data_IF_802730713543
#
_entry.id   IF_802730713543
#
_cell.length_a   1.000
_cell.length_b   1.000
_cell.length_c   1.000
_cell.angle_alpha   90.00
_cell.angle_beta   90.00
_cell.angle_gamma   90.00
#
_symmetry.space_group_name_H-M   'P 1'
#
loop_
_entity.id
_entity.type
_entity.pdbx_description
1 polymer ?
2 non-polymer ?
3 water ?
#
# COMPACT_ATOMS: atom_id res chain seq x y z
N UNK A 6 40.42 12.76 -25.57
CA UNK A 6 39.12 12.76 -24.84
C UNK A 6 39.23 13.75 -23.71
N UNK A 7 38.25 14.65 -23.60
CA UNK A 7 38.34 15.75 -22.65
C UNK A 7 37.03 15.98 -21.91
N UNK A 8 37.13 16.76 -20.83
CA UNK A 8 35.96 17.27 -20.17
C UNK A 8 35.67 18.58 -20.85
N UNK A 9 34.40 18.79 -21.17
CA UNK A 9 33.93 20.04 -21.76
C UNK A 9 33.36 20.90 -20.67
N UNK A 10 33.41 22.23 -20.85
CA UNK A 10 32.78 23.11 -19.86
C UNK A 10 31.34 22.68 -19.58
N UNK A 11 30.94 22.76 -18.32
CA UNK A 11 29.58 22.45 -17.88
C UNK A 11 28.55 23.30 -18.60
N UNK A 12 27.49 22.67 -19.09
CA UNK A 12 26.39 23.44 -19.65
C UNK A 12 25.40 23.87 -18.57
N UNK A 13 25.14 25.18 -18.50
CA UNK A 13 24.16 25.71 -17.55
C UNK A 13 22.95 26.29 -18.25
N UNK A 14 21.76 25.85 -17.85
CA UNK A 14 20.55 26.31 -18.51
C UNK A 14 19.35 26.34 -17.52
N UNK A 15 18.40 27.19 -17.82
CA UNK A 15 17.31 27.48 -16.89
C UNK A 15 15.97 27.23 -17.54
N UNK A 16 15.05 26.65 -16.77
CA UNK A 16 13.72 26.36 -17.24
C UNK A 16 12.76 26.39 -16.08
N UNK A 17 11.48 26.56 -16.38
CA UNK A 17 10.46 26.41 -15.35
C UNK A 17 10.00 24.96 -15.36
N UNK A 18 9.54 24.52 -14.20
CA UNK A 18 8.84 23.27 -14.00
C UNK A 18 7.96 22.91 -15.18
N UNK A 19 7.03 23.81 -15.50
CA UNK A 19 6.04 23.62 -16.58
C UNK A 19 6.65 23.29 -17.94
N UNK A 20 7.84 23.82 -18.22
CA UNK A 20 8.54 23.46 -19.44
C UNK A 20 8.76 21.95 -19.52
N UNK A 21 8.91 21.30 -18.37
CA UNK A 21 9.09 19.87 -18.36
C UNK A 21 7.87 19.09 -17.95
N UNK A 22 6.70 19.52 -18.43
CA UNK A 22 5.43 19.01 -17.91
C UNK A 22 4.86 17.81 -18.66
N UNK A 23 5.50 17.46 -19.78
CA UNK A 23 5.04 16.36 -20.65
C UNK A 23 6.10 15.28 -20.80
N UNK A 24 5.77 14.04 -20.42
CA UNK A 24 6.74 12.95 -20.52
C UNK A 24 7.23 12.87 -21.94
N UNK A 25 8.55 12.82 -22.10
CA UNK A 25 9.17 12.64 -23.41
C UNK A 25 9.44 13.91 -24.19
N UNK A 26 8.87 15.04 -23.77
CA UNK A 26 9.13 16.33 -24.42
C UNK A 26 10.63 16.62 -24.53
N UNK A 27 11.05 16.98 -25.75
CA UNK A 27 12.42 17.44 -25.98
C UNK A 27 12.48 18.89 -25.55
N UNK A 28 13.04 19.11 -24.36
CA UNK A 28 13.13 20.44 -23.78
C UNK A 28 14.19 21.31 -24.46
N UNK A 29 15.36 20.75 -24.74
CA UNK A 29 16.43 21.48 -25.42
C UNK A 29 17.46 20.56 -26.05
N UNK A 30 18.37 21.17 -26.81
CA UNK A 30 19.42 20.47 -27.56
C UNK A 30 20.82 20.76 -26.98
N UNK A 31 21.59 19.71 -26.70
CA UNK A 31 22.95 19.89 -26.21
C UNK A 31 23.82 20.37 -27.37
N UNK A 32 24.89 21.09 -27.04
CA UNK A 32 25.75 21.68 -28.06
C UNK A 32 26.69 20.64 -28.65
N UNK A 33 26.68 20.58 -29.98
CA UNK A 33 27.57 19.73 -30.74
C UNK A 33 28.81 20.54 -31.06
N UNK A 34 29.93 19.85 -31.28
CA UNK A 34 31.14 20.52 -31.73
C UNK A 34 31.51 20.14 -33.17
N UNK A 35 30.98 19.01 -33.62
CA UNK A 35 30.96 18.60 -35.02
C UNK A 35 29.65 17.90 -35.23
N UNK A 36 29.23 17.80 -36.48
CA UNK A 36 28.00 17.11 -36.81
C UNK A 36 28.03 15.65 -36.34
N UNK A 37 29.11 14.95 -36.65
CA UNK A 37 29.20 13.49 -36.45
C UNK A 37 29.06 12.94 -35.03
N UNK A 38 29.36 13.73 -34.01
CA UNK A 38 29.41 13.24 -32.64
C UNK A 38 28.03 12.90 -32.06
N UNK A 39 27.98 11.88 -31.21
CA UNK A 39 26.71 11.46 -30.63
C UNK A 39 26.73 11.45 -29.11
N UNK A 40 25.54 11.47 -28.53
CA UNK A 40 25.36 11.68 -27.09
C UNK A 40 24.73 10.47 -26.40
N UNK A 41 25.07 10.32 -25.12
CA UNK A 41 24.49 9.30 -24.27
C UNK A 41 24.64 9.76 -22.82
N UNK A 42 23.63 9.55 -21.99
CA UNK A 42 23.70 10.02 -20.62
C UNK A 42 24.68 9.13 -19.87
N UNK A 43 25.41 9.69 -18.91
CA UNK A 43 26.40 8.90 -18.19
C UNK A 43 25.76 7.90 -17.22
N UNK A 44 24.75 8.32 -16.47
CA UNK A 44 24.03 7.42 -15.56
C UNK A 44 22.55 7.75 -15.56
N UNK A 45 21.73 6.85 -15.03
CA UNK A 45 20.32 7.13 -14.85
C UNK A 45 20.10 8.51 -14.24
N UNK A 46 19.07 9.17 -14.72
CA UNK A 46 18.58 10.34 -14.03
C UNK A 46 17.06 10.25 -14.03
N UNK A 47 16.42 10.58 -12.88
CA UNK A 47 14.97 10.39 -12.84
C UNK A 47 14.22 11.38 -13.71
N UNK A 48 14.85 12.50 -14.07
CA UNK A 48 14.14 13.60 -14.71
C UNK A 48 14.34 13.72 -16.20
N UNK A 49 15.44 13.19 -16.71
CA UNK A 49 15.76 13.40 -18.13
C UNK A 49 16.33 12.14 -18.81
N UNK A 50 16.10 12.02 -20.12
CA UNK A 50 16.86 11.03 -20.90
C UNK A 50 17.59 11.78 -22.03
N UNK A 51 18.50 11.11 -22.71
CA UNK A 51 19.25 11.81 -23.77
C UNK A 51 19.30 11.02 -25.07
N UNK A 52 18.76 11.60 -26.14
CA UNK A 52 18.80 10.96 -27.47
C UNK A 52 20.19 11.01 -28.03
N UNK A 53 20.50 10.13 -28.98
CA UNK A 53 21.86 10.11 -29.53
C UNK A 53 22.23 11.41 -30.28
N UNK A 54 21.23 12.17 -30.73
CA UNK A 54 21.48 13.45 -31.43
C UNK A 54 21.67 14.67 -30.50
N UNK A 55 21.56 14.48 -29.19
CA UNK A 55 21.76 15.57 -28.25
C UNK A 55 20.50 16.07 -27.55
N UNK A 56 19.35 15.54 -27.96
CA UNK A 56 18.08 16.02 -27.41
C UNK A 56 17.95 15.56 -25.96
N UNK A 57 17.63 16.51 -25.08
CA UNK A 57 17.37 16.22 -23.68
C UNK A 57 15.85 16.15 -23.47
N UNK A 58 15.35 14.97 -23.11
CA UNK A 58 13.91 14.72 -23.01
C UNK A 58 13.47 14.46 -21.57
N UNK A 59 12.29 14.95 -21.24
CA UNK A 59 11.67 14.73 -19.94
C UNK A 59 11.45 13.25 -19.72
N UNK A 60 11.85 12.77 -18.55
CA UNK A 60 11.57 11.40 -18.14
C UNK A 60 10.34 11.47 -17.24
N UNK A 61 10.55 11.77 -15.96
CA UNK A 61 9.44 12.02 -15.05
C UNK A 61 9.10 13.51 -15.11
N UNK A 62 7.81 13.82 -15.19
CA UNK A 62 7.34 15.21 -15.19
C UNK A 62 8.09 16.05 -14.17
N UNK A 63 8.72 17.12 -14.65
CA UNK A 63 9.54 17.96 -13.79
C UNK A 63 8.72 18.56 -12.65
N UNK A 64 9.34 18.63 -11.48
CA UNK A 64 8.61 19.00 -10.28
C UNK A 64 9.52 19.73 -9.33
N UNK A 65 9.29 21.04 -9.20
CA UNK A 65 10.00 21.88 -8.27
C UNK A 65 9.81 21.39 -6.85
N UNK A 66 8.58 20.97 -6.53
CA UNK A 66 8.22 20.50 -5.19
C UNK A 66 8.94 19.21 -4.77
N UNK A 67 9.58 18.52 -5.72
CA UNK A 67 10.19 17.23 -5.41
C UNK A 67 11.71 17.22 -5.59
N UNK A 68 12.25 18.35 -6.05
CA UNK A 68 13.70 18.58 -6.13
C UNK A 68 14.26 19.01 -4.79
N UNK A 69 15.57 18.86 -4.61
CA UNK A 69 16.25 19.22 -3.36
C UNK A 69 16.50 20.71 -3.25
N UNK A 70 17.27 21.13 -2.24
CA UNK A 70 17.44 22.56 -1.99
C UNK A 70 18.06 23.30 -3.18
N UNK A 71 18.97 22.64 -3.90
CA UNK A 71 19.65 23.24 -5.05
C UNK A 71 18.70 23.53 -6.21
N UNK A 72 17.64 22.71 -6.31
CA UNK A 72 16.59 22.89 -7.32
C UNK A 72 17.12 22.72 -8.75
N UNK A 73 18.03 21.76 -8.90
CA UNK A 73 18.63 21.50 -10.19
C UNK A 73 18.43 20.04 -10.62
N UNK A 74 18.51 19.81 -11.93
CA UNK A 74 18.58 18.48 -12.52
C UNK A 74 20.02 18.43 -13.02
N UNK A 75 20.83 17.58 -12.41
CA UNK A 75 22.28 17.63 -12.57
C UNK A 75 22.76 16.27 -13.08
N UNK A 76 23.29 16.24 -14.29
CA UNK A 76 23.70 14.97 -14.90
C UNK A 76 24.92 15.11 -15.81
N UNK A 77 25.57 13.97 -16.05
CA UNK A 77 26.69 13.92 -16.95
C UNK A 77 26.32 13.31 -18.30
N UNK A 78 27.05 13.69 -19.33
CA UNK A 78 26.76 13.21 -20.66
C UNK A 78 28.04 12.78 -21.35
N UNK A 79 28.02 11.59 -21.96
CA UNK A 79 29.16 11.11 -22.72
C UNK A 79 28.95 11.52 -24.16
N UNK A 80 30.01 12.02 -24.80
CA UNK A 80 29.93 12.43 -26.21
C UNK A 80 30.99 11.72 -27.03
N UNK A 81 30.57 10.91 -28.00
CA UNK A 81 31.47 9.99 -28.69
C UNK A 81 31.64 10.32 -30.17
N UNK A 82 32.82 9.96 -30.72
CA UNK A 82 33.12 10.06 -32.15
C UNK A 82 34.15 9.02 -32.57
N UNK A 85 34.86 6.79 -36.63
CA UNK A 85 35.78 6.44 -37.71
C UNK A 85 35.49 7.28 -38.96
N UNK A 86 36.55 7.65 -39.68
CA UNK A 86 36.43 8.44 -40.88
C UNK A 86 36.39 9.95 -40.61
N UNK A 87 36.46 10.32 -39.34
CA UNK A 87 36.43 11.73 -38.94
C UNK A 87 37.84 12.14 -38.57
N UNK A 88 38.77 11.21 -38.72
CA UNK A 88 40.19 11.43 -38.40
C UNK A 88 40.54 11.26 -36.92
N UNK A 89 40.12 12.22 -36.10
CA UNK A 89 40.48 12.26 -34.68
C UNK A 89 39.35 11.72 -33.78
N UNK A 90 39.65 10.65 -33.03
CA UNK A 90 38.66 9.92 -32.23
C UNK A 90 38.71 10.26 -30.74
N UNK A 91 37.55 10.33 -30.11
CA UNK A 91 37.47 10.69 -28.70
C UNK A 91 36.15 10.26 -28.08
N UNK A 92 36.13 10.27 -26.75
CA UNK A 92 34.94 10.02 -25.96
C UNK A 92 34.98 11.04 -24.82
N UNK A 93 34.22 12.12 -25.00
CA UNK A 93 34.25 13.28 -24.10
C UNK A 93 33.21 13.22 -22.98
N UNK A 94 33.42 14.02 -21.94
CA UNK A 94 32.44 14.17 -20.87
C UNK A 94 31.97 15.61 -20.73
N UNK A 95 30.67 15.79 -20.51
CA UNK A 95 30.13 17.11 -20.17
C UNK A 95 29.08 16.99 -19.08
N UNK A 96 29.16 17.89 -18.11
CA UNK A 96 28.17 18.01 -17.06
C UNK A 96 27.06 18.95 -17.53
N UNK A 97 25.83 18.64 -17.15
CA UNK A 97 24.68 19.45 -17.53
C UNK A 97 23.84 19.77 -16.29
N UNK A 98 23.65 21.06 -16.03
CA UNK A 98 22.90 21.53 -14.86
C UNK A 98 21.74 22.43 -15.29
N UNK A 99 20.54 21.90 -15.13
CA UNK A 99 19.31 22.65 -15.41
C UNK A 99 18.79 23.27 -14.12
N UNK A 100 18.68 24.60 -14.08
CA UNK A 100 18.02 25.24 -12.94
C UNK A 100 16.54 25.17 -13.23
N UNK A 101 15.78 24.73 -12.23
CA UNK A 101 14.35 24.58 -12.41
C UNK A 101 13.62 25.64 -11.59
N UNK A 102 12.84 26.49 -12.28
CA UNK A 102 12.09 27.54 -11.59
C UNK A 102 10.68 27.11 -11.18
N UNK A 103 10.25 27.60 -10.02
CA UNK A 103 8.95 27.25 -9.47
C UNK A 103 7.79 27.79 -10.30
N UNK A 104 6.75 26.98 -10.41
CA UNK A 104 5.47 27.42 -10.94
C UNK A 104 4.43 26.98 -9.93
N UNK A 105 3.46 27.87 -9.67
CA UNK A 105 2.31 27.53 -8.84
C UNK A 105 1.43 26.48 -9.54
N UNK A 106 1.76 25.20 -9.35
CA UNK A 106 1.17 24.13 -10.16
C UNK A 106 0.49 23.03 -9.34
N UNK A 107 0.49 23.20 -8.02
CA UNK A 107 -0.10 22.22 -7.10
C UNK A 107 -1.22 22.86 -6.32
N UNK A 108 -2.38 22.18 -6.24
CA UNK A 108 -3.57 22.72 -5.56
C UNK A 108 -3.42 22.70 -4.05
N UNK A 109 -4.18 23.56 -3.34
CA UNK A 109 -4.19 23.57 -1.90
C UNK A 109 -5.02 22.39 -1.36
N UNK A 110 -4.90 22.10 -0.06
CA UNK A 110 -5.61 20.98 0.56
C UNK A 110 -5.85 21.26 2.04
N UNK A 111 -7.04 20.92 2.54
CA UNK A 111 -7.38 21.08 3.95
C UNK A 111 -6.56 20.12 4.84
N UNK A 112 -6.12 20.60 5.99
CA UNK A 112 -5.43 19.74 6.95
C UNK A 112 -6.25 19.47 8.21
N UNK A 113 -7.46 20.01 8.28
CA UNK A 113 -8.39 19.72 9.38
C UNK A 113 -8.61 18.25 9.53
N UNK A 114 -8.57 17.77 10.78
CA UNK A 114 -8.90 16.38 11.09
C UNK A 114 -9.71 16.40 12.37
N UNK A 115 -10.64 15.44 12.54
CA UNK A 115 -11.00 14.40 11.56
C UNK A 115 -11.89 14.94 10.46
N UNK A 116 -12.07 14.13 9.41
CA UNK A 116 -12.98 14.40 8.32
C UNK A 116 -14.11 13.38 8.31
N UNK A 117 -15.34 13.80 7.99
CA UNK A 117 -15.76 15.19 7.64
C UNK A 117 -15.57 16.18 8.78
N UNK A 118 -15.51 17.47 8.43
CA UNK A 118 -15.41 18.55 9.40
C UNK A 118 -16.68 18.67 10.24
N UNK A 119 -16.52 18.67 11.57
CA UNK A 119 -17.68 18.80 12.48
C UNK A 119 -17.39 19.74 13.64
N UNK A 120 -18.40 20.51 14.03
CA UNK A 120 -18.28 21.39 15.17
C UNK A 120 -19.63 21.48 15.88
N UNK A 121 -19.66 22.19 17.00
CA UNK A 121 -20.93 22.51 17.65
C UNK A 121 -21.11 24.02 17.78
N UNK A 122 -22.37 24.45 17.89
CA UNK A 122 -22.67 25.85 18.18
C UNK A 122 -23.54 25.91 19.45
N UNK A 123 -23.06 26.68 20.42
CA UNK A 123 -23.80 26.91 21.65
C UNK A 123 -25.17 27.49 21.31
N UNK A 124 -26.21 26.99 21.98
CA UNK A 124 -27.59 27.36 21.65
C UNK A 124 -27.88 28.88 21.58
N UNK A 125 -27.33 29.64 22.51
CA UNK A 125 -27.54 31.08 22.55
C UNK A 125 -26.28 31.87 22.24
N UNK A 126 -25.40 31.29 21.43
CA UNK A 126 -24.15 31.93 21.03
C UNK A 126 -24.37 33.38 20.60
N UNK A 127 -23.66 34.32 21.23
CA UNK A 127 -23.72 35.69 20.73
C UNK A 127 -23.24 35.83 19.28
N UNK A 128 -23.66 36.89 18.57
CA UNK A 128 -23.22 37.06 17.19
C UNK A 128 -21.71 37.10 17.13
N UNK A 129 -21.13 36.49 16.10
CA UNK A 129 -19.69 36.49 15.92
C UNK A 129 -18.95 35.55 16.85
N UNK A 130 -19.65 34.51 17.32
CA UNK A 130 -18.98 33.50 18.09
C UNK A 130 -18.17 32.58 17.14
N UNK A 131 -16.87 32.39 17.43
CA UNK A 131 -16.08 31.43 16.65
C UNK A 131 -16.51 29.99 16.90
N UNK A 132 -16.57 29.19 15.84
CA UNK A 132 -17.19 27.87 15.87
C UNK A 132 -16.29 26.78 15.28
N UNK A 133 -15.45 27.17 14.33
CA UNK A 133 -14.57 26.26 13.59
C UNK A 133 -13.51 27.10 12.86
N UNK A 134 -12.36 26.50 12.56
CA UNK A 134 -11.28 27.19 11.85
C UNK A 134 -10.78 26.32 10.72
N UNK A 135 -11.04 26.76 9.49
CA UNK A 135 -10.60 26.02 8.32
C UNK A 135 -9.11 26.23 8.17
N UNK A 136 -8.39 25.14 7.88
CA UNK A 136 -6.97 25.28 7.60
C UNK A 136 -6.56 24.52 6.36
N UNK A 137 -5.94 25.24 5.42
CA UNK A 137 -5.40 24.67 4.19
C UNK A 137 -3.89 24.89 4.12
N UNK A 138 -3.24 24.10 3.28
CA UNK A 138 -1.81 24.20 3.01
C UNK A 138 -1.66 24.05 1.52
N UNK A 139 -0.53 24.52 0.99
CA UNK A 139 -0.26 24.55 -0.45
C UNK A 139 1.23 24.38 -0.69
N UNK A 140 1.60 23.38 -1.50
CA UNK A 140 2.98 23.00 -1.70
C UNK A 140 3.85 24.07 -2.35
N UNK A 141 3.24 25.01 -3.09
CA UNK A 141 3.98 26.01 -3.87
C UNK A 141 4.55 27.12 -2.99
N UNK A 142 5.68 27.68 -3.41
CA UNK A 142 6.42 28.66 -2.61
C UNK A 142 5.63 29.95 -2.33
N UNK A 143 4.99 30.48 -3.36
CA UNK A 143 4.27 31.75 -3.28
C UNK A 143 2.74 31.63 -3.16
N UNK A 144 2.25 30.58 -2.48
CA UNK A 144 0.81 30.36 -2.31
C UNK A 144 0.04 31.54 -1.68
N UNK A 145 -1.25 31.56 -1.89
CA UNK A 145 -2.07 32.66 -1.41
C UNK A 145 -3.45 32.13 -1.09
N UNK A 146 -3.57 31.56 0.10
CA UNK A 146 -4.76 30.80 0.49
C UNK A 146 -5.89 31.72 0.94
N UNK A 147 -7.05 31.57 0.29
CA UNK A 147 -8.25 32.31 0.59
C UNK A 147 -9.35 31.31 0.94
N UNK A 148 -10.11 31.62 2.00
CA UNK A 148 -11.17 30.73 2.47
C UNK A 148 -12.56 31.24 2.09
N UNK A 149 -13.46 30.31 1.78
CA UNK A 149 -14.79 30.68 1.36
C UNK A 149 -15.83 29.68 1.81
N UNK A 150 -17.02 30.20 2.13
CA UNK A 150 -18.20 29.38 2.18
C UNK A 150 -18.76 29.46 0.78
N UNK A 151 -18.82 28.36 0.05
CA UNK A 151 -19.36 28.42 -1.32
C UNK A 151 -20.84 28.25 -1.38
N UNK A 152 -21.40 27.56 -0.38
CA UNK A 152 -22.81 27.23 -0.41
C UNK A 152 -23.24 27.09 1.03
N UNK A 153 -24.34 27.78 1.35
CA UNK A 153 -24.80 27.92 2.72
C UNK A 153 -26.15 27.23 2.83
N UNK A 154 -26.31 26.45 3.89
CA UNK A 154 -27.59 25.82 4.18
C UNK A 154 -28.05 26.09 5.61
N UNK A 155 -27.43 27.09 6.24
CA UNK A 155 -27.90 27.64 7.51
C UNK A 155 -28.95 28.72 7.24
N UNK A 156 -28.92 29.26 6.02
CA UNK A 156 -29.80 30.36 5.62
C UNK A 156 -29.14 31.70 5.85
N UNK A 157 -27.89 31.68 6.29
CA UNK A 157 -27.10 32.90 6.50
C UNK A 157 -26.59 33.08 7.90
N UNK A 158 -26.65 32.04 8.72
CA UNK A 158 -26.28 32.13 10.13
C UNK A 158 -24.80 32.04 10.42
N UNK A 159 -23.96 32.02 9.37
CA UNK A 159 -22.52 31.90 9.54
C UNK A 159 -21.76 32.66 8.45
N UNK A 160 -20.50 32.96 8.73
CA UNK A 160 -19.59 33.64 7.81
C UNK A 160 -18.15 33.21 8.12
N UNK A 161 -17.28 33.22 7.11
CA UNK A 161 -15.89 32.82 7.34
C UNK A 161 -14.96 33.96 7.01
N UNK A 162 -13.92 34.12 7.81
CA UNK A 162 -12.91 35.10 7.50
C UNK A 162 -12.03 34.54 6.38
N UNK A 163 -11.87 35.32 5.33
CA UNK A 163 -11.22 34.86 4.11
C UNK A 163 -9.71 34.51 4.29
N UNK A 164 -9.05 35.13 5.27
CA UNK A 164 -7.63 34.86 5.50
C UNK A 164 -7.37 33.86 6.63
N UNK A 165 -8.03 34.04 7.77
CA UNK A 165 -7.78 33.19 8.95
C UNK A 165 -8.49 31.86 8.85
N UNK A 166 -9.58 31.82 8.08
CA UNK A 166 -10.37 30.60 7.91
C UNK A 166 -11.31 30.35 9.09
N UNK A 167 -11.42 31.31 10.00
CA UNK A 167 -12.38 31.22 11.10
C UNK A 167 -13.83 31.34 10.62
N UNK A 168 -14.65 30.36 11.01
CA UNK A 168 -16.10 30.39 10.84
C UNK A 168 -16.77 30.88 12.15
N UNK A 169 -17.62 31.89 12.03
CA UNK A 169 -18.30 32.48 13.19
C UNK A 169 -19.77 32.74 12.87
N UNK A 170 -20.60 32.74 13.92
CA UNK A 170 -22.04 32.97 13.77
C UNK A 170 -22.36 34.38 13.32
N UNK A 171 -23.56 34.55 12.77
CA UNK A 171 -24.13 35.86 12.46
C UNK A 171 -25.52 35.90 13.06
N UNK A 172 -25.94 37.07 13.51
CA UNK A 172 -27.30 37.22 13.99
C UNK A 172 -27.43 36.86 15.45
N UNK A 173 -28.60 37.13 16.01
CA UNK A 173 -28.80 37.01 17.44
C UNK A 173 -29.72 35.85 17.80
N UNK A 174 -30.45 35.34 16.80
CA UNK A 174 -31.37 34.23 17.03
C UNK A 174 -30.65 33.02 17.65
N UNK A 175 -31.41 32.21 18.36
CA UNK A 175 -30.85 31.04 19.00
C UNK A 175 -30.66 29.93 17.98
N UNK A 176 -29.73 29.03 18.25
CA UNK A 176 -29.59 27.84 17.44
C UNK A 176 -30.40 26.71 18.08
N UNK A 177 -30.86 25.78 17.26
CA UNK A 177 -31.74 24.71 17.75
C UNK A 177 -30.99 23.43 18.13
N UNK A 178 -31.26 22.97 19.34
CA UNK A 178 -30.65 21.75 19.87
C UNK A 178 -30.75 20.64 18.84
N UNK A 179 -29.61 20.02 18.56
CA UNK A 179 -29.54 18.82 17.76
C UNK A 179 -29.75 19.05 16.27
N UNK A 180 -29.96 20.29 15.87
CA UNK A 180 -30.10 20.57 14.45
C UNK A 180 -28.76 20.76 13.79
N UNK A 181 -28.61 20.19 12.60
CA UNK A 181 -27.37 20.31 11.85
C UNK A 181 -27.46 21.53 10.95
N UNK A 182 -26.40 22.34 10.95
CA UNK A 182 -26.32 23.48 10.05
C UNK A 182 -25.15 23.22 9.11
N UNK A 183 -25.44 23.17 7.81
CA UNK A 183 -24.47 22.70 6.85
C UNK A 183 -23.86 23.83 6.03
N UNK A 184 -22.54 23.81 5.95
CA UNK A 184 -21.81 24.73 5.09
C UNK A 184 -20.90 23.93 4.19
N UNK A 185 -20.92 24.26 2.90
CA UNK A 185 -19.94 23.73 1.97
C UNK A 185 -18.87 24.80 1.79
N UNK A 186 -17.63 24.43 2.05
CA UNK A 186 -16.54 25.39 2.09
C UNK A 186 -15.47 24.99 1.08
N UNK A 187 -14.63 25.94 0.69
CA UNK A 187 -13.45 25.63 -0.13
C UNK A 187 -12.35 26.57 0.28
N UNK A 188 -11.12 26.18 -0.02
CA UNK A 188 -9.98 27.06 0.10
C UNK A 188 -9.35 27.10 -1.27
N UNK A 189 -8.94 28.29 -1.71
CA UNK A 189 -8.31 28.42 -3.02
C UNK A 189 -6.96 29.17 -2.95
N UNK A 190 -6.09 28.86 -3.91
CA UNK A 190 -4.79 29.52 -3.99
C UNK A 190 -4.87 30.50 -5.14
N UNK A 191 -4.88 31.78 -4.82
CA UNK A 191 -5.13 32.80 -5.83
C UNK A 191 -3.89 33.24 -6.58
N UNK A 192 -2.75 32.68 -6.21
CA UNK A 192 -1.54 32.91 -6.97
C UNK A 192 -1.38 31.90 -8.09
N UNK A 193 -2.25 30.88 -8.11
CA UNK A 193 -2.28 29.88 -9.19
C UNK A 193 -3.66 29.63 -9.80
N UNK A 194 -3.70 29.42 -11.12
CA UNK A 194 -4.96 29.17 -11.82
C UNK A 194 -4.90 27.94 -12.73
N UNK A 195 -5.92 27.72 -13.56
CA UNK A 195 -6.00 26.54 -14.45
C UNK A 195 -6.23 26.92 -15.92
N UNK A 198 -8.43 30.57 -16.64
CA UNK A 198 -8.48 31.70 -15.70
C UNK A 198 -9.20 31.34 -14.40
N UNK A 199 -9.18 30.06 -14.03
CA UNK A 199 -9.90 29.59 -12.83
C UNK A 199 -8.95 29.16 -11.70
N UNK A 200 -9.17 29.68 -10.49
CA UNK A 200 -8.26 29.43 -9.38
C UNK A 200 -8.12 27.97 -8.95
N UNK A 201 -6.89 27.58 -8.60
CA UNK A 201 -6.62 26.30 -7.95
C UNK A 201 -7.46 26.23 -6.68
N UNK A 202 -7.89 25.03 -6.33
CA UNK A 202 -8.94 24.88 -5.34
C UNK A 202 -8.91 23.49 -4.70
N UNK A 203 -9.29 23.44 -3.43
CA UNK A 203 -9.55 22.18 -2.74
C UNK A 203 -10.86 21.63 -3.29
N UNK A 204 -11.11 20.33 -3.07
CA UNK A 204 -12.49 19.92 -3.32
C UNK A 204 -13.39 20.60 -2.29
N UNK A 205 -14.65 20.84 -2.66
CA UNK A 205 -15.67 21.26 -1.70
C UNK A 205 -15.70 20.34 -0.48
N UNK A 206 -15.76 20.91 0.72
CA UNK A 206 -15.93 20.12 1.94
C UNK A 206 -17.24 20.47 2.68
N UNK A 207 -17.85 19.45 3.28
CA UNK A 207 -19.08 19.64 4.01
C UNK A 207 -18.80 19.88 5.49
N UNK A 208 -19.05 21.10 5.97
CA UNK A 208 -18.87 21.44 7.38
C UNK A 208 -20.18 21.30 8.16
N UNK A 209 -20.19 20.33 9.08
CA UNK A 209 -21.38 20.02 9.89
C UNK A 209 -21.37 20.71 11.25
N UNK A 210 -22.29 21.65 11.42
CA UNK A 210 -22.39 22.36 12.68
C UNK A 210 -23.70 21.96 13.35
N UNK A 211 -23.59 21.33 14.52
CA UNK A 211 -24.78 20.90 15.24
C UNK A 211 -25.03 21.77 16.48
N UNK A 212 -26.29 22.18 16.66
CA UNK A 212 -26.68 23.04 17.76
C UNK A 212 -26.52 22.34 19.10
N UNK A 213 -25.81 22.98 20.01
CA UNK A 213 -25.83 22.56 21.41
C UNK A 213 -24.94 21.42 21.82
N UNK A 214 -25.07 20.26 21.16
CA UNK A 214 -24.34 19.03 21.55
C UNK A 214 -24.34 18.01 20.42
N UNK A 215 -23.28 17.21 20.32
CA UNK A 215 -23.26 16.10 19.37
C UNK A 215 -22.47 14.88 19.83
N UNK A 216 -22.79 13.74 19.23
CA UNK A 216 -22.07 12.50 19.44
C UNK A 216 -20.57 12.65 19.11
N UNK A 217 -19.74 11.75 19.66
CA UNK A 217 -18.30 11.76 19.36
C UNK A 217 -18.05 11.48 17.87
N UNK A 218 -16.81 11.72 17.43
CA UNK A 218 -16.42 11.39 16.08
C UNK A 218 -15.06 10.71 16.10
N UNK A 219 -14.95 9.59 15.39
CA UNK A 219 -13.69 8.87 15.23
C UNK A 219 -12.75 9.63 14.32
N UNK A 220 -11.44 9.46 14.55
CA UNK A 220 -10.41 10.14 13.78
C UNK A 220 -10.28 9.59 12.37
N UNK A 221 -10.84 8.42 12.14
CA UNK A 221 -10.94 7.90 10.77
C UNK A 221 -12.38 7.45 10.51
N UNK A 222 -12.88 7.66 9.26
CA UNK A 222 -14.25 7.24 8.95
C UNK A 222 -14.40 5.72 9.00
N UNK A 223 -13.30 4.99 8.81
CA UNK A 223 -13.30 3.55 9.06
C UNK A 223 -11.90 3.00 9.31
N UNK A 224 -11.85 1.79 9.83
CA UNK A 224 -10.57 1.18 10.14
C UNK A 224 -10.44 -0.18 9.51
N UNK A 225 -9.21 -0.52 9.09
CA UNK A 225 -8.87 -1.82 8.51
C UNK A 225 -7.47 -2.24 8.94
N UNK A 226 -7.22 -3.55 8.97
CA UNK A 226 -5.93 -4.12 9.33
C UNK A 226 -5.79 -5.55 8.80
N UNK A 227 -4.65 -5.84 8.18
CA UNK A 227 -4.38 -7.19 7.69
C UNK A 227 -3.28 -7.82 8.54
N UNK A 228 -3.62 -8.88 9.28
CA UNK A 228 -2.67 -9.53 10.17
C UNK A 228 -2.45 -11.00 9.80
N UNK A 229 -1.27 -11.55 10.12
CA UNK A 229 -1.05 -12.97 9.82
C UNK A 229 -1.67 -13.90 10.85
N UNK A 230 -2.11 -15.08 10.39
CA UNK A 230 -2.72 -16.11 11.24
C UNK A 230 -1.87 -16.58 12.42
N UNK A 231 -0.58 -16.30 12.38
CA UNK A 231 0.34 -16.82 13.39
C UNK A 231 0.75 -15.78 14.41
N UNK A 232 0.07 -14.64 14.42
CA UNK A 232 0.53 -13.56 15.25
C UNK A 232 0.04 -13.68 16.70
N UNK A 233 0.93 -13.45 17.66
CA UNK A 233 0.73 -13.87 19.05
C UNK A 233 -0.42 -13.17 19.78
N UNK A 234 -1.00 -13.87 20.75
CA UNK A 234 -2.10 -13.34 21.58
C UNK A 234 -1.66 -12.12 22.39
N UNK A 235 -2.62 -11.25 22.72
CA UNK A 235 -2.36 -10.08 23.57
C UNK A 235 -1.61 -8.98 22.80
N UNK A 236 -1.17 -9.27 21.58
CA UNK A 236 -0.47 -8.28 20.76
C UNK A 236 -1.44 -7.25 20.20
N UNK A 237 -0.94 -6.03 20.01
CA UNK A 237 -1.78 -4.91 19.56
C UNK A 237 -2.00 -4.93 18.06
N UNK A 238 -3.27 -4.90 17.65
CA UNK A 238 -3.62 -4.98 16.23
C UNK A 238 -3.76 -3.59 15.60
N UNK A 239 -4.61 -2.76 16.19
CA UNK A 239 -4.81 -1.40 15.73
C UNK A 239 -5.33 -0.60 16.92
N UNK A 240 -5.00 0.68 16.97
CA UNK A 240 -5.53 1.53 18.02
C UNK A 240 -6.51 2.54 17.43
N UNK A 241 -7.64 2.69 18.10
CA UNK A 241 -8.71 3.52 17.61
C UNK A 241 -8.96 4.67 18.56
N UNK A 242 -9.20 5.85 18.00
CA UNK A 242 -9.36 7.07 18.79
C UNK A 242 -10.51 7.93 18.27
N UNK A 243 -11.44 8.29 19.17
CA UNK A 243 -12.54 9.24 18.87
C UNK A 243 -12.40 10.51 19.70
N UNK A 244 -13.04 11.60 19.26
CA UNK A 244 -13.00 12.86 20.01
C UNK A 244 -14.40 13.24 20.47
N UNK A 245 -14.48 13.84 21.66
CA UNK A 245 -15.76 14.39 22.16
C UNK A 245 -15.87 15.87 21.81
N UNK A 246 -17.09 16.35 21.61
CA UNK A 246 -17.26 17.76 21.28
C UNK A 246 -17.58 18.58 22.52
N UNK A 247 -17.68 17.89 23.64
CA UNK A 247 -17.96 18.50 24.94
C UNK A 247 -16.94 18.00 25.97
N UNK A 248 -15.82 17.47 25.46
CA UNK A 248 -14.65 17.10 26.27
C UNK A 248 -14.95 16.09 27.38
N UNK A 249 -15.91 15.20 27.12
CA UNK A 249 -16.21 14.09 28.00
C UNK A 249 -15.19 12.99 27.72
N UNK A 250 -14.96 12.11 28.68
CA UNK A 250 -14.10 10.95 28.43
C UNK A 250 -14.93 9.82 27.77
N UNK A 251 -14.24 8.96 27.03
CA UNK A 251 -14.89 8.02 26.13
C UNK A 251 -14.48 6.58 26.45
N UNK A 252 -15.43 5.66 26.31
CA UNK A 252 -15.17 4.25 26.48
C UNK A 252 -15.66 3.38 25.32
N UNK A 253 -14.79 2.51 24.83
CA UNK A 253 -15.04 1.74 23.62
C UNK A 253 -15.55 0.33 23.87
N UNK A 254 -16.34 -0.20 22.93
CA UNK A 254 -16.83 -1.57 22.96
C UNK A 254 -16.81 -2.14 21.54
N UNK A 255 -16.75 -3.46 21.40
CA UNK A 255 -16.76 -4.09 20.07
C UNK A 255 -17.66 -5.31 19.87
N UNK A 256 -18.20 -5.42 18.66
CA UNK A 256 -19.18 -6.44 18.28
C UNK A 256 -18.76 -7.13 16.97
N UNK A 257 -19.50 -8.17 16.56
CA UNK A 257 -19.28 -8.86 15.29
C UNK A 257 -20.57 -9.04 14.50
N UNK A 258 -20.46 -9.16 13.18
CA UNK A 258 -21.59 -9.61 12.33
C UNK A 258 -21.15 -10.56 11.22
N UNK A 259 -21.49 -11.84 11.34
CA UNK A 259 -21.99 -12.44 12.58
C UNK A 259 -21.06 -13.62 12.79
N UNK A 260 -19.81 -13.43 12.39
CA UNK A 260 -18.81 -14.49 12.40
C UNK A 260 -17.67 -14.22 13.38
N UNK A 261 -17.61 -15.05 14.41
CA UNK A 261 -16.51 -15.04 15.39
C UNK A 261 -16.27 -13.78 16.21
N UNK A 262 -17.12 -13.55 17.20
CA UNK A 262 -16.81 -12.54 18.23
C UNK A 262 -16.07 -13.21 19.39
N UNK A 263 -15.29 -12.42 20.13
CA UNK A 263 -14.45 -12.96 21.21
C UNK A 263 -13.03 -13.19 20.71
N UNK A 264 -12.88 -13.18 19.39
CA UNK A 264 -11.60 -13.27 18.72
C UNK A 264 -10.77 -12.04 19.07
N UNK A 265 -11.43 -10.87 19.05
CA UNK A 265 -10.78 -9.61 19.38
C UNK A 265 -11.47 -8.95 20.56
N UNK A 266 -10.79 -7.98 21.14
CA UNK A 266 -11.34 -7.16 22.22
C UNK A 266 -10.71 -5.77 22.10
N UNK A 267 -11.19 -4.81 22.90
CA UNK A 267 -10.67 -3.44 22.85
C UNK A 267 -10.32 -2.84 24.22
N UNK A 268 -9.29 -2.00 24.24
CA UNK A 268 -8.82 -1.31 25.44
C UNK A 268 -9.81 -0.29 25.98
N UNK A 269 -10.06 -0.32 27.30
CA UNK A 269 -11.16 0.42 27.89
C UNK A 269 -11.11 1.88 27.50
N UNK A 270 -10.01 2.53 27.87
CA UNK A 270 -9.90 3.97 27.75
C UNK A 270 -8.90 4.34 26.65
N UNK A 271 -7.98 3.43 26.36
CA UNK A 271 -6.87 3.71 25.46
C UNK A 271 -7.13 3.32 23.99
N UNK A 272 -8.27 2.70 23.72
CA UNK A 272 -8.68 2.34 22.35
C UNK A 272 -7.88 1.29 21.57
N UNK A 273 -6.90 0.65 22.20
CA UNK A 273 -6.05 -0.31 21.49
C UNK A 273 -6.77 -1.65 21.32
N UNK A 274 -6.84 -2.15 20.09
CA UNK A 274 -7.39 -3.46 19.81
C UNK A 274 -6.33 -4.55 19.91
N UNK A 275 -6.65 -5.61 20.64
CA UNK A 275 -5.74 -6.73 20.82
C UNK A 275 -6.35 -8.03 20.31
N UNK A 276 -5.48 -9.00 20.05
CA UNK A 276 -5.89 -10.35 19.72
C UNK A 276 -6.10 -11.16 21.00
N UNK A 277 -7.28 -11.75 21.11
CA UNK A 277 -7.70 -12.46 22.32
C UNK A 277 -7.53 -13.97 22.23
N UNK A 278 -7.86 -14.52 21.06
CA UNK A 278 -7.74 -15.95 20.82
C UNK A 278 -6.75 -16.21 19.67
N UNK A 279 -6.02 -17.31 19.76
CA UNK A 279 -5.10 -17.70 18.69
C UNK A 279 -5.87 -17.97 17.38
N UNK A 280 -5.32 -17.55 16.25
CA UNK A 280 -6.01 -17.69 14.97
C UNK A 280 -5.62 -18.95 14.16
N UNK A 281 -6.43 -19.29 13.16
CA UNK A 281 -6.15 -20.41 12.25
C UNK A 281 -6.86 -20.23 10.89
N UNK A 282 -6.09 -19.82 9.88
CA UNK A 282 -6.55 -19.67 8.51
C UNK A 282 -7.14 -20.96 7.98
N UNK A 283 -6.68 -22.09 8.52
CA UNK A 283 -7.15 -23.41 8.13
C UNK A 283 -8.44 -23.84 8.85
N UNK A 284 -8.88 -23.06 9.83
CA UNK A 284 -10.10 -23.39 10.56
C UNK A 284 -11.32 -22.76 9.89
N UNK A 285 -12.11 -23.60 9.22
CA UNK A 285 -13.24 -23.15 8.41
C UNK A 285 -14.27 -22.32 9.19
N UNK A 286 -14.46 -22.68 10.45
CA UNK A 286 -15.43 -22.01 11.32
C UNK A 286 -15.10 -20.53 11.56
N UNK A 287 -13.81 -20.19 11.53
CA UNK A 287 -13.39 -18.79 11.52
C UNK A 287 -13.35 -18.28 10.08
N UNK A 288 -13.84 -17.04 9.85
CA UNK A 288 -13.75 -16.43 8.53
C UNK A 288 -12.34 -15.89 8.26
N UNK A 289 -12.09 -15.48 7.02
CA UNK A 289 -10.84 -14.84 6.63
C UNK A 289 -10.93 -13.32 6.75
N UNK A 290 -12.16 -12.82 6.73
CA UNK A 290 -12.44 -11.40 6.90
C UNK A 290 -13.33 -11.24 8.13
N UNK A 291 -12.90 -10.39 9.06
CA UNK A 291 -13.64 -10.13 10.29
C UNK A 291 -14.28 -8.73 10.26
N UNK A 292 -15.61 -8.67 10.15
CA UNK A 292 -16.33 -7.39 10.14
C UNK A 292 -16.74 -6.99 11.55
N UNK A 293 -16.06 -6.01 12.11
CA UNK A 293 -16.31 -5.58 13.49
C UNK A 293 -16.91 -4.18 13.60
N UNK A 294 -17.70 -3.98 14.65
CA UNK A 294 -18.31 -2.70 14.98
C UNK A 294 -17.68 -2.18 16.28
N UNK A 295 -17.08 -0.99 16.20
CA UNK A 295 -16.55 -0.29 17.38
C UNK A 295 -17.41 0.94 17.67
N UNK A 296 -17.96 1.00 18.88
CA UNK A 296 -18.71 2.17 19.32
C UNK A 296 -17.98 2.92 20.44
N UNK A 297 -17.89 4.23 20.28
CA UNK A 297 -17.29 5.09 21.29
C UNK A 297 -18.41 5.76 22.07
N UNK A 298 -18.57 5.38 23.34
CA UNK A 298 -19.64 5.91 24.17
C UNK A 298 -19.18 6.90 25.23
N UNK A 299 -19.94 7.99 25.38
CA UNK A 299 -19.76 8.94 26.47
C UNK A 299 -20.60 8.51 27.68
N UNK A 300 -19.94 7.92 28.66
CA UNK A 300 -20.61 7.37 29.83
C UNK A 300 -20.98 8.50 30.78
N UNK A 301 -20.33 9.64 30.57
CA UNK A 301 -20.70 10.90 31.21
C UNK A 301 -21.53 11.73 30.23
N UNK A 302 -22.75 11.26 29.95
CA UNK A 302 -23.67 11.91 29.00
C UNK A 302 -24.75 10.96 28.49
N UNK A 303 -24.44 10.24 27.42
CA UNK A 303 -25.35 9.27 26.81
C UNK A 303 -24.99 8.98 25.36
N UNK A 304 -24.63 10.02 24.60
CA UNK A 304 -24.28 9.91 23.19
C UNK A 304 -23.25 8.84 22.86
N UNK A 305 -23.31 8.33 21.63
CA UNK A 305 -22.34 7.36 21.13
C UNK A 305 -22.41 7.26 19.62
N UNK A 306 -21.30 6.85 18.99
CA UNK A 306 -21.27 6.61 17.55
C UNK A 306 -20.43 5.39 17.15
N UNK A 307 -20.81 4.80 16.03
CA UNK A 307 -20.23 3.56 15.53
C UNK A 307 -19.31 3.77 14.35
N UNK A 308 -18.41 2.81 14.16
CA UNK A 308 -17.50 2.82 13.04
C UNK A 308 -17.16 1.38 12.70
N UNK A 309 -17.07 1.07 11.42
CA UNK A 309 -16.74 -0.28 10.93
C UNK A 309 -15.25 -0.54 11.13
N UNK A 310 -14.90 -1.77 11.48
CA UNK A 310 -13.50 -2.20 11.61
C UNK A 310 -13.31 -3.59 10.97
N UNK A 311 -12.56 -3.63 9.88
CA UNK A 311 -12.37 -4.85 9.11
C UNK A 311 -10.96 -5.39 9.31
N UNK A 312 -10.88 -6.69 9.63
CA UNK A 312 -9.60 -7.39 9.80
C UNK A 312 -9.50 -8.60 8.85
N UNK A 313 -8.48 -8.59 8.00
CA UNK A 313 -8.20 -9.73 7.12
C UNK A 313 -7.07 -10.54 7.69
N UNK A 314 -7.26 -11.85 7.72
CA UNK A 314 -6.24 -12.75 8.24
C UNK A 314 -5.62 -13.46 7.05
N UNK A 315 -4.30 -13.59 7.06
CA UNK A 315 -3.56 -14.19 5.95
C UNK A 315 -2.97 -15.56 6.28
N UNK A 316 -2.84 -16.38 5.24
CA UNK A 316 -2.28 -17.72 5.33
C UNK A 316 -0.76 -17.65 5.56
N UNK A 317 -0.28 -18.39 6.55
CA UNK A 317 1.16 -18.66 6.65
C UNK A 317 1.37 -20.15 6.42
N UNK A 318 2.57 -20.50 5.97
CA UNK A 318 2.90 -21.88 5.68
C UNK A 318 3.15 -22.64 6.98
N UNK A 319 2.10 -22.86 7.75
CA UNK A 319 2.22 -23.59 9.01
C UNK A 319 1.95 -25.11 8.86
N UNK A 320 1.68 -25.55 7.65
CA UNK A 320 1.40 -26.97 7.44
C UNK A 320 2.37 -27.67 6.50
N UNK A 321 2.80 -28.86 6.89
CA UNK A 321 3.63 -29.70 6.02
C UNK A 321 2.78 -30.68 5.21
N UNK A 322 3.20 -30.99 3.96
CA UNK A 322 2.46 -32.00 3.17
C UNK A 322 2.39 -33.33 3.94
N UNK A 323 1.21 -33.95 4.00
CA UNK A 323 1.08 -35.29 4.62
C UNK A 323 0.69 -36.34 3.60
N UNK A 324 1.46 -37.42 3.54
CA UNK A 324 1.14 -38.56 2.68
C UNK A 324 -0.08 -39.28 3.23
N UNK A 325 -0.94 -39.74 2.33
CA UNK A 325 -2.18 -40.44 2.71
C UNK A 325 -1.91 -41.73 3.48
N UNK A 326 -0.79 -42.38 3.18
CA UNK A 326 -0.39 -43.58 3.91
C UNK A 326 0.91 -43.30 4.69
N UNK A 327 1.17 -44.06 5.78
CA UNK A 327 2.46 -43.88 6.47
C UNK A 327 3.64 -44.48 5.72
N UNK A 328 3.39 -45.44 4.85
CA UNK A 328 4.43 -46.01 3.98
C UNK A 328 3.82 -46.73 2.79
N UNK A 329 4.62 -46.91 1.76
CA UNK A 329 4.13 -47.49 0.51
C UNK A 329 4.96 -48.70 0.11
N UNK A 330 4.28 -49.68 -0.46
CA UNK A 330 4.87 -50.97 -0.73
C UNK A 330 4.32 -51.49 -2.05
N UNK A 331 5.19 -51.94 -2.95
CA UNK A 331 4.76 -52.63 -4.18
C UNK A 331 5.41 -54.01 -4.21
N UNK A 332 4.65 -55.01 -4.62
CA UNK A 332 5.12 -56.39 -4.63
C UNK A 332 5.22 -56.97 -6.02
N UNK A 333 5.87 -58.13 -6.12
CA UNK A 333 5.93 -58.92 -7.36
C UNK A 333 6.34 -58.09 -8.57
N UNK A 334 7.24 -57.14 -8.37
CA UNK A 334 7.70 -56.30 -9.46
C UNK A 334 8.75 -57.07 -10.24
N UNK A 335 8.50 -57.30 -11.52
CA UNK A 335 9.48 -57.97 -12.38
C UNK A 335 10.71 -57.07 -12.52
N UNK A 336 11.90 -57.62 -12.26
CA UNK A 336 13.11 -56.80 -12.30
C UNK A 336 13.53 -56.36 -13.71
N UNK A 337 13.11 -57.13 -14.71
CA UNK A 337 13.44 -56.78 -16.08
C UNK A 337 12.53 -55.70 -16.67
N UNK A 338 11.65 -55.14 -15.84
CA UNK A 338 10.71 -54.12 -16.33
C UNK A 338 11.44 -53.01 -17.09
N UNK A 339 10.93 -52.67 -18.29
CA UNK A 339 11.53 -51.58 -19.06
C UNK A 339 11.45 -50.26 -18.31
N UNK A 340 12.46 -49.41 -18.49
CA UNK A 340 12.49 -48.12 -17.83
C UNK A 340 11.27 -47.30 -18.18
N UNK A 341 10.66 -46.70 -17.16
CA UNK A 341 9.48 -45.89 -17.33
C UNK A 341 8.17 -46.53 -16.92
N UNK A 342 8.24 -47.70 -16.26
CA UNK A 342 7.02 -48.38 -15.82
C UNK A 342 6.54 -47.84 -14.49
N UNK A 343 5.24 -47.54 -14.41
CA UNK A 343 4.63 -47.14 -13.15
C UNK A 343 4.70 -48.31 -12.18
N UNK A 344 5.39 -48.11 -11.07
CA UNK A 344 5.53 -49.16 -10.05
C UNK A 344 4.44 -48.99 -9.01
N UNK A 345 4.25 -47.75 -8.55
CA UNK A 345 3.16 -47.42 -7.66
C UNK A 345 2.90 -45.92 -7.71
N UNK A 346 1.73 -45.52 -7.25
CA UNK A 346 1.37 -44.12 -7.17
C UNK A 346 1.35 -43.69 -5.71
N UNK A 347 1.79 -42.45 -5.48
CA UNK A 347 1.93 -41.87 -4.15
C UNK A 347 1.15 -40.55 -4.12
N UNK A 348 0.58 -40.21 -2.96
CA UNK A 348 -0.13 -38.93 -2.82
C UNK A 348 0.00 -38.30 -1.43
N UNK A 349 0.13 -36.98 -1.41
CA UNK A 349 0.27 -36.20 -0.19
C UNK A 349 -0.57 -34.93 -0.26
N UNK A 350 -1.08 -34.49 0.89
CA UNK A 350 -1.98 -33.35 0.95
C UNK A 350 -1.46 -32.30 1.92
N UNK A 351 -1.75 -31.04 1.62
CA UNK A 351 -1.26 -29.90 2.40
C UNK A 351 -2.42 -28.95 2.71
N UNK A 352 -2.61 -28.67 4.00
CA UNK A 352 -3.70 -27.83 4.50
C UNK A 352 -3.70 -26.36 4.05
N UNK A 353 -2.52 -25.81 3.77
CA UNK A 353 -2.35 -24.40 3.46
C UNK A 353 -2.98 -24.04 2.12
N UNK A 354 -2.78 -22.80 1.67
CA UNK A 354 -3.38 -22.34 0.41
C UNK A 354 -2.33 -21.87 -0.60
N UNK A 355 -2.77 -21.58 -1.82
CA UNK A 355 -1.87 -21.18 -2.89
C UNK A 355 -0.62 -22.04 -2.93
N UNK A 356 0.54 -21.40 -3.07
CA UNK A 356 1.79 -22.11 -3.21
C UNK A 356 2.34 -22.72 -1.91
N UNK A 357 1.80 -22.29 -0.78
CA UNK A 357 2.10 -22.97 0.49
C UNK A 357 1.50 -24.38 0.49
N UNK A 358 0.65 -24.66 -0.48
CA UNK A 358 0.05 -25.99 -0.69
C UNK A 358 0.46 -26.66 -2.01
N UNK A 359 1.32 -26.00 -2.79
CA UNK A 359 1.81 -26.54 -4.05
C UNK A 359 2.87 -27.61 -3.73
N UNK A 360 2.73 -28.78 -4.35
CA UNK A 360 3.52 -29.95 -3.96
C UNK A 360 4.45 -30.51 -5.05
N UNK A 361 5.72 -30.59 -4.73
CA UNK A 361 6.70 -31.24 -5.59
C UNK A 361 7.07 -32.57 -4.93
N UNK A 362 7.44 -33.56 -5.76
CA UNK A 362 7.83 -34.87 -5.24
C UNK A 362 9.27 -35.24 -5.58
N UNK A 363 9.96 -35.80 -4.59
CA UNK A 363 11.33 -36.29 -4.78
C UNK A 363 11.48 -37.73 -4.30
N UNK A 364 12.58 -38.37 -4.69
CA UNK A 364 12.88 -39.74 -4.30
C UNK A 364 14.37 -39.86 -3.98
N UNK A 365 14.71 -40.55 -2.90
CA UNK A 365 16.09 -40.62 -2.41
C UNK A 365 16.98 -41.63 -3.14
N UNK A 366 16.36 -42.51 -3.91
CA UNK A 366 17.06 -43.56 -4.63
C UNK A 366 16.98 -43.30 -6.14
N UNK A 367 18.12 -42.95 -6.74
CA UNK A 367 18.13 -42.61 -8.17
C UNK A 367 17.80 -43.79 -9.12
N UNK A 368 17.45 -44.95 -8.55
CA UNK A 368 16.92 -46.07 -9.33
C UNK A 368 15.47 -45.79 -9.76
N UNK A 369 14.85 -44.82 -9.09
CA UNK A 369 13.47 -44.44 -9.34
C UNK A 369 13.38 -42.95 -9.60
N UNK A 370 12.27 -42.51 -10.18
CA UNK A 370 12.00 -41.10 -10.44
C UNK A 370 10.52 -40.87 -10.19
N UNK A 371 10.12 -39.62 -9.93
CA UNK A 371 8.72 -39.37 -9.60
C UNK A 371 8.24 -38.07 -10.22
N UNK A 372 7.02 -38.06 -10.74
CA UNK A 372 6.50 -36.86 -11.41
C UNK A 372 5.60 -36.07 -10.46
N UNK A 373 5.07 -34.94 -10.95
CA UNK A 373 4.21 -34.08 -10.14
C UNK A 373 2.88 -34.74 -9.75
N UNK A 374 2.55 -35.85 -10.41
CA UNK A 374 1.35 -36.62 -10.10
C UNK A 374 1.58 -37.76 -9.10
N UNK A 375 2.80 -37.85 -8.59
CA UNK A 375 3.13 -38.88 -7.60
C UNK A 375 3.38 -40.27 -8.15
N UNK A 376 3.34 -40.42 -9.48
CA UNK A 376 3.66 -41.69 -10.10
C UNK A 376 5.15 -41.99 -9.92
N UNK A 377 5.45 -43.04 -9.16
CA UNK A 377 6.83 -43.48 -8.97
C UNK A 377 7.15 -44.46 -10.08
N UNK A 378 8.23 -44.15 -10.79
CA UNK A 378 8.56 -44.86 -12.01
C UNK A 378 9.91 -45.55 -11.86
N UNK A 379 10.15 -46.47 -12.77
CA UNK A 379 11.42 -47.16 -12.93
C UNK A 379 12.42 -46.25 -13.67
N UNK A 380 13.46 -45.76 -12.98
CA UNK A 380 14.49 -44.90 -13.63
C UNK A 380 15.81 -45.58 -14.06
N UNK A 381 16.09 -46.77 -13.55
CA UNK A 381 17.24 -47.59 -13.99
C UNK A 381 16.88 -49.07 -14.04
N UNK A 382 17.61 -49.86 -14.82
CA UNK A 382 17.45 -51.31 -14.78
C UNK A 382 17.46 -51.78 -13.32
N UNK A 383 16.54 -52.69 -12.98
CA UNK A 383 16.39 -53.17 -11.61
C UNK A 383 17.02 -54.55 -11.40
N UNK A 384 17.65 -55.08 -12.44
CA UNK A 384 18.18 -56.43 -12.42
C UNK A 384 19.70 -56.45 -12.27
N UNK A 385 20.28 -55.26 -12.20
CA UNK A 385 21.72 -55.14 -12.08
C UNK A 385 22.02 -54.71 -10.65
N UNK A 386 22.97 -55.40 -10.03
CA UNK A 386 23.41 -55.11 -8.67
C UNK A 386 22.23 -55.11 -7.68
N UNK A 387 21.44 -56.17 -7.71
CA UNK A 387 20.26 -56.29 -6.85
C UNK A 387 20.13 -57.70 -6.27
N UNK A 388 21.10 -58.07 -5.44
CA UNK A 388 21.19 -59.42 -4.87
C UNK A 388 20.00 -59.78 -3.98
N UNK A 389 19.56 -58.81 -3.17
CA UNK A 389 18.51 -59.06 -2.19
C UNK A 389 17.11 -58.79 -2.72
N UNK A 390 17.03 -58.44 -4.00
CA UNK A 390 15.78 -58.26 -4.73
C UNK A 390 14.80 -57.27 -4.07
N UNK A 391 15.33 -56.14 -3.59
CA UNK A 391 14.57 -55.25 -2.72
C UNK A 391 15.13 -53.85 -2.68
N UNK A 392 14.25 -52.87 -2.81
CA UNK A 392 14.63 -51.47 -2.69
C UNK A 392 13.84 -50.82 -1.57
N UNK A 393 14.55 -50.08 -0.72
CA UNK A 393 13.95 -49.30 0.36
C UNK A 393 14.42 -47.85 0.30
N UNK A 394 13.50 -46.92 0.07
CA UNK A 394 13.85 -45.51 -0.07
C UNK A 394 12.75 -44.54 0.40
N UNK A 395 13.05 -43.26 0.31
CA UNK A 395 12.19 -42.24 0.86
C UNK A 395 11.64 -41.33 -0.24
N UNK A 396 10.33 -41.10 -0.19
CA UNK A 396 9.68 -40.06 -0.99
C UNK A 396 9.51 -38.82 -0.15
N UNK A 397 9.81 -37.68 -0.74
CA UNK A 397 9.55 -36.42 -0.10
C UNK A 397 8.43 -35.78 -0.88
N UNK A 398 7.49 -35.16 -0.17
CA UNK A 398 6.58 -34.17 -0.76
C UNK A 398 6.89 -32.80 -0.14
N UNK A 399 7.34 -31.88 -0.98
CA UNK A 399 7.92 -30.61 -0.56
C UNK A 399 7.02 -29.51 -1.09
N UNK A 400 6.52 -28.63 -0.21
CA UNK A 400 5.70 -27.53 -0.68
C UNK A 400 6.53 -26.38 -1.23
N UNK A 401 5.86 -25.37 -1.78
CA UNK A 401 6.54 -24.20 -2.34
C UNK A 401 6.45 -22.97 -1.43
N UNK A 402 6.37 -23.23 -0.12
CA UNK A 402 6.33 -22.15 0.88
C UNK A 402 7.69 -21.54 1.13
N UNK A 403 7.71 -20.47 1.92
CA UNK A 403 8.95 -19.76 2.20
C UNK A 403 9.15 -19.52 3.70
N UNK A 404 9.91 -20.41 4.38
CA UNK A 404 10.64 -21.56 3.81
C UNK A 404 9.75 -22.79 3.59
N UNK A 405 10.15 -23.70 2.68
CA UNK A 405 9.33 -24.87 2.37
C UNK A 405 9.34 -25.94 3.45
N UNK A 406 8.16 -26.49 3.74
CA UNK A 406 8.01 -27.60 4.69
C UNK A 406 7.92 -28.92 3.93
N UNK A 407 8.35 -30.01 4.59
CA UNK A 407 8.42 -31.33 3.96
C UNK A 407 7.60 -32.44 4.63
N UNK A 408 7.08 -33.33 3.78
CA UNK A 408 6.52 -34.60 4.24
C UNK A 408 7.34 -35.76 3.67
N UNK A 409 7.49 -36.82 4.46
CA UNK A 409 8.25 -37.99 4.02
C UNK A 409 7.58 -39.33 4.35
N UNK A 410 7.84 -40.34 3.50
CA UNK A 410 7.35 -41.71 3.69
C UNK A 410 8.30 -42.75 3.12
N UNK A 411 8.33 -43.91 3.75
CA UNK A 411 9.13 -45.04 3.27
C UNK A 411 8.45 -45.63 2.04
N UNK A 412 9.24 -46.07 1.06
CA UNK A 412 8.75 -46.89 -0.05
C UNK A 412 9.57 -48.17 -0.17
N UNK A 413 8.87 -49.30 -0.27
CA UNK A 413 9.51 -50.60 -0.42
C UNK A 413 9.11 -51.16 -1.77
N UNK A 414 10.10 -51.57 -2.56
CA UNK A 414 9.81 -52.25 -3.80
C UNK A 414 10.42 -53.65 -3.73
N UNK A 415 9.58 -54.69 -3.70
CA UNK A 415 10.07 -56.07 -3.76
C UNK A 415 10.08 -56.56 -5.20
N UNK A 416 11.24 -56.99 -5.67
CA UNK A 416 11.36 -57.46 -7.04
C UNK A 416 11.49 -58.98 -7.12
N UNK A 417 11.39 -59.51 -8.33
CA UNK A 417 11.65 -60.92 -8.56
C UNK A 417 12.08 -61.15 -10.01
N UNK A 418 12.67 -62.32 -10.27
CA UNK A 418 12.79 -62.84 -11.65
C UNK A 418 11.71 -63.91 -11.89
#
# INVERSE_FOLDING_TARGET
SRRVTRAVRPTKRIEFTEADGDTEGKSVFQLEKETDKETFKIRDDNPWVTVETNGAVRVKKKWDYEELGPEKTIDFWVIITNMGHNAGIKYTDNQRVIILVKDVNDEPPYFINRPLPMQAVVQLNAPPNTPVFTLQARDPDTDHNIHYFIVRDRTGGRFEVDERSGVVRTRGTDLFQLDMEYVLYVKAEDQNGKVDDRRFQSTPEERLSIVGGKRAPQFYMPSYEAEIPENQKKDSDIISIKAKSFADREIRYTLKAQGQGAGTFNIGPTSGIVKLAKELDFEDLRQPHVYSLIVTATEDSGGFSTSVDLTIRVTDVNDNAPKFELPDYQAHNVDEDIPLGTSILRVKAMDSDSGSNAEIEYLVSDDHFAVDSNGIIVNNKQLDADNNNAYYEFIVTAKDKGEPPKSGVATVRVYTKNK
#
